data_IF_214537515087
#
_entry.id   IF_214537515087
#
_cell.length_a   1.000
_cell.length_b   1.000
_cell.length_c   1.000
_cell.angle_alpha   90.00
_cell.angle_beta   90.00
_cell.angle_gamma   90.00
#
_symmetry.space_group_name_H-M   'P 1'
#
loop_
_entity.id
_entity.type
_entity.pdbx_description
1 polymer ?
#
# COMPACT_ATOMS: atom_id res chain seq x y z
N UNK A 1 -1.23 -31.57 -92.34
CA UNK A 1 -2.32 -32.03 -91.65
C UNK A 1 -2.12 -31.72 -90.12
N UNK A 2 -2.90 -30.55 -90.33
CA UNK A 2 -4.32 -30.50 -90.24
C UNK A 2 -4.74 -31.53 -88.52
N UNK A 3 -5.30 -31.26 -87.37
CA UNK A 3 -6.36 -30.27 -87.14
C UNK A 3 -6.64 -29.51 -85.92
N UNK A 4 -7.74 -29.23 -86.05
CA UNK A 4 -8.00 -28.04 -84.62
C UNK A 4 -9.27 -28.64 -84.21
N UNK A 5 -9.58 -28.29 -83.20
CA UNK A 5 -11.30 -27.82 -82.66
C UNK A 5 -10.88 -28.64 -80.88
N UNK A 6 -11.69 -28.45 -80.42
CA UNK A 6 -12.73 -27.15 -79.70
C UNK A 6 -12.34 -27.25 -78.16
N UNK A 7 -13.19 -25.77 -77.58
CA UNK A 7 -14.15 -25.30 -76.53
C UNK A 7 -13.94 -26.05 -75.22
N UNK A 8 -13.22 -24.35 -74.12
CA UNK A 8 -14.48 -24.11 -73.34
C UNK A 8 -14.50 -24.87 -71.88
N UNK A 9 -14.47 -24.61 -70.59
CA UNK A 9 -15.43 -24.49 -69.70
C UNK A 9 -14.97 -23.79 -68.64
N UNK A 10 -15.41 -22.73 -68.33
CA UNK A 10 -15.47 -21.90 -66.67
C UNK A 10 -14.68 -22.69 -65.71
N UNK A 11 -14.23 -21.61 -64.81
CA UNK A 11 -13.44 -21.65 -63.52
C UNK A 11 -13.31 -20.42 -63.00
N UNK A 12 -13.78 -19.62 -62.32
CA UNK A 12 -14.08 -18.33 -61.53
C UNK A 12 -13.24 -18.99 -60.28
N UNK A 13 -11.71 -18.13 -59.51
CA UNK A 13 -11.29 -18.06 -58.01
C UNK A 13 -10.36 -17.15 -58.30
N UNK A 14 -10.01 -16.78 -57.24
CA UNK A 14 -10.14 -15.63 -56.57
C UNK A 14 -8.95 -14.42 -56.74
N UNK A 15 -9.25 -13.59 -56.69
CA UNK A 15 -8.22 -12.26 -56.46
C UNK A 15 -7.18 -12.45 -55.29
N UNK A 16 -6.42 -12.83 -55.18
CA UNK A 16 -5.15 -12.85 -53.51
C UNK A 16 -5.50 -11.05 -53.06
N UNK A 17 -5.60 -11.82 -52.05
CA UNK A 17 -5.81 -10.18 -50.97
C UNK A 17 -4.81 -9.52 -50.93
N UNK A 18 -4.61 -8.29 -51.28
CA UNK A 18 -3.62 -7.47 -51.22
C UNK A 18 -3.25 -7.08 -49.81
N UNK A 19 -2.28 -7.15 -49.00
CA UNK A 19 -0.66 -6.05 -49.14
C UNK A 19 -1.76 -5.33 -47.88
N UNK A 20 -2.01 -5.55 -46.88
CA UNK A 20 -2.40 -4.98 -45.13
C UNK A 20 -1.64 -5.44 -43.79
N UNK A 21 -0.84 -6.95 -44.22
CA UNK A 21 -0.17 -7.29 -43.11
C UNK A 21 1.78 -6.76 -42.98
N UNK A 22 1.80 -6.47 -44.50
CA UNK A 22 3.38 -6.45 -44.88
C UNK A 22 3.72 -4.94 -44.34
N UNK A 23 2.54 -4.41 -43.99
CA UNK A 23 2.84 -2.56 -43.65
C UNK A 23 2.56 -2.16 -42.15
N UNK A 24 2.34 -3.37 -41.53
CA UNK A 24 2.19 -3.37 -40.33
C UNK A 24 3.57 -3.77 -39.27
N UNK A 25 4.93 -4.24 -40.72
CA UNK A 25 6.33 -4.63 -39.94
C UNK A 25 6.95 -4.02 -40.00
N UNK A 26 6.89 -2.46 -39.57
CA UNK A 26 8.37 -1.18 -40.32
C UNK A 26 7.42 0.00 -39.41
N UNK A 27 6.38 -0.31 -38.56
CA UNK A 27 6.87 0.75 -36.83
C UNK A 27 8.00 0.74 -36.28
N UNK A 28 8.94 1.69 -36.09
CA UNK A 28 9.96 1.49 -35.74
C UNK A 28 9.11 1.73 -34.22
N UNK A 29 9.30 0.97 -33.33
CA UNK A 29 8.94 0.38 -32.26
C UNK A 29 10.56 0.77 -31.24
N UNK A 30 11.09 1.83 -31.28
CA UNK A 30 12.20 2.00 -30.73
C UNK A 30 11.80 3.75 -30.60
N UNK A 31 11.90 4.35 -29.90
CA UNK A 31 12.39 5.64 -29.53
C UNK A 31 12.57 5.22 -28.19
N UNK A 32 14.05 5.40 -27.70
CA UNK A 32 14.07 5.54 -26.72
C UNK A 32 13.39 6.11 -25.51
N UNK A 33 12.73 5.81 -24.25
CA UNK A 33 12.53 6.45 -23.63
C UNK A 33 13.73 7.33 -22.69
N UNK A 34 14.57 7.86 -23.58
CA UNK A 34 15.48 8.51 -22.87
C UNK A 34 15.15 9.74 -23.38
N UNK A 35 14.92 10.21 -22.00
CA UNK A 35 14.42 11.73 -21.50
C UNK A 35 13.41 12.07 -20.41
N UNK A 36 13.09 11.39 -20.17
CA UNK A 36 11.98 11.77 -18.47
C UNK A 36 13.27 12.66 -18.18
N UNK A 37 13.20 13.98 -18.42
CA UNK A 37 13.51 14.88 -18.21
C UNK A 37 13.85 14.99 -16.73
N UNK A 38 15.34 14.66 -16.33
CA UNK A 38 15.43 14.80 -15.14
C UNK A 38 14.86 16.33 -14.61
N UNK A 39 13.91 15.82 -13.46
CA UNK A 39 13.59 17.30 -12.83
C UNK A 39 14.71 17.92 -11.79
N UNK A 40 15.51 18.95 -11.76
CA UNK A 40 16.39 19.29 -10.50
C UNK A 40 16.28 19.10 -9.65
N UNK A 41 14.99 18.87 -9.20
CA UNK A 41 14.24 18.54 -7.89
C UNK A 41 15.24 16.80 -7.35
N UNK A 42 15.15 16.02 -8.44
CA UNK A 42 15.69 14.63 -8.70
C UNK A 42 17.52 14.96 -7.97
N UNK A 43 17.92 15.68 -7.90
CA UNK A 43 19.67 16.11 -7.57
C UNK A 43 19.78 15.93 -6.46
N UNK A 44 19.40 15.99 -5.12
CA UNK A 44 19.45 16.06 -3.90
C UNK A 44 18.70 14.68 -3.41
N UNK A 45 18.83 13.57 -3.50
CA UNK A 45 18.25 12.22 -2.71
C UNK A 45 18.12 12.74 -0.94
N UNK A 46 18.90 13.71 -0.29
CA UNK A 46 19.25 13.55 0.78
C UNK A 46 18.01 14.66 1.62
N UNK A 47 17.65 15.62 0.39
CA UNK A 47 17.11 16.68 0.81
C UNK A 47 15.22 16.04 1.06
N UNK A 48 15.69 15.26 -0.08
CA UNK A 48 14.16 14.63 0.15
C UNK A 48 13.97 13.76 1.40
N UNK A 49 14.74 13.19 1.55
CA UNK A 49 14.54 12.41 2.72
C UNK A 49 14.45 12.92 4.21
N UNK A 50 14.56 14.10 4.48
CA UNK A 50 14.55 15.23 5.23
C UNK A 50 12.62 16.02 5.28
N UNK A 51 12.09 15.98 3.81
CA UNK A 51 10.93 16.51 3.86
C UNK A 51 10.06 15.77 4.57
N UNK A 52 9.66 14.03 4.88
CA UNK A 52 8.57 13.65 5.52
C UNK A 52 8.76 14.40 7.01
N UNK A 53 9.95 13.98 7.67
CA UNK A 53 10.54 14.18 8.94
C UNK A 53 10.31 15.59 9.66
N UNK A 54 10.17 16.54 8.33
CA UNK A 54 9.93 17.91 8.83
C UNK A 54 8.53 18.32 8.79
N UNK A 55 7.58 17.61 7.94
CA UNK A 55 6.00 17.34 7.59
C UNK A 55 5.43 17.07 8.85
N UNK A 56 5.82 15.58 9.17
CA UNK A 56 5.66 15.46 10.56
C UNK A 56 5.68 15.91 11.69
N UNK A 57 6.74 16.65 11.88
CA UNK A 57 7.02 17.75 12.90
C UNK A 57 6.63 18.84 12.85
N UNK A 58 6.53 19.49 12.01
CA UNK A 58 5.64 20.80 11.69
C UNK A 58 4.02 20.84 12.05
N UNK A 59 3.62 19.25 11.82
CA UNK A 59 1.71 19.27 11.88
C UNK A 59 1.96 18.99 13.31
N UNK A 60 2.59 18.20 13.66
CA UNK A 60 2.77 17.84 15.49
C UNK A 60 3.22 19.27 16.17
N UNK A 61 3.89 20.00 16.11
CA UNK A 61 4.29 21.12 16.32
C UNK A 61 3.01 22.45 16.32
N UNK A 62 2.54 22.48 14.87
CA UNK A 62 0.88 23.40 14.92
C UNK A 62 0.28 22.53 15.99
N UNK A 63 -0.18 21.33 15.70
CA UNK A 63 -0.90 20.97 17.28
C UNK A 63 -0.60 21.13 18.24
N UNK A 64 0.36 21.59 18.93
CA UNK A 64 0.66 21.58 20.09
C UNK A 64 1.06 23.03 20.43
N UNK A 65 1.09 23.65 19.17
CA UNK A 65 0.83 25.10 19.06
C UNK A 65 -0.35 26.09 19.05
N UNK A 66 -1.39 25.41 18.34
CA UNK A 66 -2.69 25.70 17.96
C UNK A 66 -3.55 25.66 19.62
N UNK A 67 -2.98 24.72 20.46
CA UNK A 67 -3.48 24.26 21.82
C UNK A 67 -3.67 25.79 22.33
N UNK A 68 -4.20 26.98 22.34
CA UNK A 68 -5.24 27.83 23.41
C UNK A 68 -6.42 27.97 22.81
N UNK A 69 -7.12 27.27 22.70
CA UNK A 69 -8.51 27.53 22.16
C UNK A 69 -8.84 26.07 21.87
N UNK A 70 -9.47 24.89 22.99
CA UNK A 70 -10.26 24.27 22.94
C UNK A 70 -10.43 22.72 22.38
N UNK A 71 -9.69 22.89 21.19
CA UNK A 71 -9.58 22.05 19.87
C UNK A 71 -8.67 20.45 20.67
N UNK A 72 -9.08 19.33 20.96
CA UNK A 72 -8.69 18.13 21.67
C UNK A 72 -7.88 17.72 20.22
N UNK A 73 -6.23 17.51 20.38
CA UNK A 73 -5.91 16.96 19.34
C UNK A 73 -6.81 14.82 18.98
N UNK A 74 -6.91 14.66 17.97
CA UNK A 74 -7.62 13.68 17.42
C UNK A 74 -6.34 12.38 17.76
N UNK A 75 -7.03 11.14 18.65
CA UNK A 75 -6.14 10.30 19.10
C UNK A 75 -5.75 9.81 18.22
N UNK A 76 -6.47 9.26 16.78
CA UNK A 76 -6.37 8.71 15.66
C UNK A 76 -5.30 9.63 14.42
N UNK A 77 -5.26 10.71 15.07
CA UNK A 77 -4.34 11.86 13.76
C UNK A 77 -2.78 11.34 14.94
N UNK A 78 -2.77 11.15 16.24
CA UNK A 78 -1.60 11.11 16.76
C UNK A 78 -0.95 9.78 16.68
N UNK A 79 -2.13 8.34 16.28
CA UNK A 79 -1.59 7.30 16.15
C UNK A 79 -1.13 7.30 14.70
N UNK A 80 -1.60 7.83 13.37
CA UNK A 80 -1.19 8.24 12.40
C UNK A 80 -0.22 8.78 12.24
N UNK A 81 0.42 9.95 12.62
CA UNK A 81 1.41 10.16 12.76
C UNK A 81 2.76 9.70 13.40
N UNK A 82 2.14 9.36 14.82
CA UNK A 82 3.40 8.37 15.01
C UNK A 82 3.79 7.01 14.58
N UNK A 83 3.32 6.32 14.16
CA UNK A 83 3.04 5.88 13.00
C UNK A 83 4.03 5.79 11.47
N UNK A 84 3.58 7.23 11.20
CA UNK A 84 4.24 7.43 10.56
C UNK A 84 6.21 7.78 10.90
N UNK A 85 6.10 8.35 11.73
CA UNK A 85 7.17 8.45 12.74
C UNK A 85 8.49 7.29 12.48
N UNK A 86 7.72 6.43 13.22
CA UNK A 86 7.96 4.94 12.97
C UNK A 86 8.64 4.81 11.69
N UNK A 87 8.00 4.73 10.66
CA UNK A 87 8.38 4.45 9.25
C UNK A 87 9.44 5.00 8.52
N UNK A 88 9.61 6.39 8.58
CA UNK A 88 10.64 7.40 8.72
C UNK A 88 12.09 7.00 9.41
N UNK A 89 11.48 6.69 11.01
CA UNK A 89 13.11 5.79 11.57
C UNK A 89 13.73 4.48 10.93
N UNK A 90 12.73 3.51 10.75
CA UNK A 90 12.97 2.34 10.18
C UNK A 90 13.73 2.72 8.82
N UNK A 91 12.77 3.54 7.79
CA UNK A 91 13.97 3.97 6.49
C UNK A 91 15.37 4.63 6.89
N UNK A 92 14.97 5.73 7.40
CA UNK A 92 16.53 6.01 8.05
C UNK A 92 17.55 4.97 8.02
N UNK A 93 17.23 4.20 9.03
CA UNK A 93 18.52 3.31 8.90
C UNK A 93 18.76 2.33 8.10
N UNK A 94 17.71 2.11 6.99
CA UNK A 94 18.15 1.50 5.95
C UNK A 94 18.08 1.77 5.18
N UNK A 95 18.66 3.49 4.99
CA UNK A 95 19.41 4.38 4.25
C UNK A 95 20.94 4.50 4.46
N UNK A 96 20.85 4.67 5.77
CA UNK A 96 22.32 5.24 6.25
C UNK A 96 23.30 4.41 6.11
N UNK A 97 23.14 3.29 5.55
CA UNK A 97 24.07 2.39 5.27
C UNK A 97 24.25 1.68 3.52
N UNK A 98 23.46 2.70 3.08
CA UNK A 98 23.62 2.42 1.27
C UNK A 98 24.40 3.78 0.89
N UNK A 99 25.74 3.13 0.21
CA UNK A 99 25.95 3.98 -0.58
C UNK A 99 25.21 5.30 -1.46
N UNK A 100 25.82 6.79 -1.65
CA UNK A 100 25.28 7.74 -2.24
C UNK A 100 25.09 7.33 -3.65
N UNK A 101 25.79 6.89 -4.31
CA UNK A 101 26.12 6.82 -5.83
C UNK A 101 24.97 5.93 -6.51
N UNK A 102 23.73 5.24 -5.59
CA UNK A 102 22.78 4.49 -6.27
C UNK A 102 21.21 4.97 -5.71
N UNK A 103 21.16 6.41 -5.79
CA UNK A 103 19.64 6.80 -5.48
C UNK A 103 19.29 7.09 -6.77
N UNK A 104 18.60 5.93 -7.33
CA UNK A 104 17.38 6.13 -8.12
C UNK A 104 15.94 6.75 -8.02
N UNK A 105 15.22 7.11 -8.89
CA UNK A 105 13.97 7.83 -8.95
C UNK A 105 12.49 6.94 -8.47
N UNK A 106 13.22 5.72 -7.75
CA UNK A 106 12.08 4.87 -7.37
C UNK A 106 12.47 4.97 -6.12
N UNK A 107 13.91 5.21 -5.58
CA UNK A 107 14.20 5.35 -3.84
C UNK A 107 13.48 6.50 -3.16
N UNK A 108 13.65 7.36 -4.49
CA UNK A 108 12.69 8.65 -4.15
C UNK A 108 11.14 8.66 -3.44
N UNK A 109 10.42 8.04 -4.41
CA UNK A 109 8.91 7.60 -4.20
C UNK A 109 9.10 6.71 -3.37
N UNK A 110 9.84 5.96 -2.65
CA UNK A 110 9.99 5.15 -1.48
C UNK A 110 9.83 6.25 -0.18
N UNK A 111 10.74 6.79 0.07
CA UNK A 111 10.67 7.88 0.72
C UNK A 111 9.54 8.44 1.31
N UNK A 112 8.99 8.87 0.20
CA UNK A 112 7.57 9.51 0.33
C UNK A 112 6.61 8.66 0.90
N UNK A 113 6.22 7.31 -0.07
CA UNK A 113 5.19 6.23 0.17
C UNK A 113 5.52 5.94 1.69
N UNK A 114 6.47 5.26 2.44
CA UNK A 114 6.91 4.88 3.48
C UNK A 114 6.47 5.26 4.54
N UNK A 115 6.12 6.63 4.74
CA UNK A 115 5.67 7.50 6.18
C UNK A 115 4.01 7.12 5.93
N UNK A 116 3.58 7.01 4.35
CA UNK A 116 2.17 7.10 4.57
C UNK A 116 1.73 5.75 4.99
N UNK A 117 2.29 4.80 4.38
CA UNK A 117 2.60 3.17 4.92
C UNK A 117 2.36 2.94 6.11
N UNK A 118 3.14 3.29 6.69
CA UNK A 118 3.45 3.18 8.31
C UNK A 118 2.17 3.75 9.15
N UNK A 119 1.97 4.94 8.79
CA UNK A 119 0.49 5.57 9.33
C UNK A 119 -0.43 4.89 9.31
N UNK A 120 -1.02 4.53 8.10
CA UNK A 120 -1.79 3.53 7.75
C UNK A 120 -1.90 2.13 8.48
N UNK A 121 -0.45 1.59 9.00
CA UNK A 121 -0.35 0.40 9.87
C UNK A 121 -0.48 0.55 11.17
N UNK A 122 -0.39 1.81 11.49
CA UNK A 122 -0.74 2.31 13.11
C UNK A 122 -1.95 2.15 13.25
N UNK A 123 -2.97 2.39 11.85
CA UNK A 123 -4.38 2.64 12.00
C UNK A 123 -5.21 1.30 12.14
N UNK A 124 -4.27 0.17 11.37
CA UNK A 124 -4.82 -1.25 11.46
C UNK A 124 -4.34 -1.90 12.81
N UNK A 125 -3.30 -0.89 13.46
CA UNK A 125 -2.89 -2.00 14.83
C UNK A 125 -3.72 -1.29 15.44
N UNK A 126 -4.54 0.04 16.07
CA UNK A 126 -4.96 0.91 16.58
C UNK A 126 -6.68 0.01 16.33
N UNK A 127 -7.07 -0.31 15.04
CA UNK A 127 -7.91 -1.27 14.94
C UNK A 127 -8.09 -2.98 15.52
N UNK A 128 -6.52 -3.03 15.62
CA UNK A 128 -6.66 -4.80 16.00
C UNK A 128 -6.75 -4.28 17.62
N UNK A 129 -6.59 -3.60 18.64
CA UNK A 129 -6.70 -3.02 20.15
C UNK A 129 -8.77 -2.86 19.96
N UNK A 130 -9.17 -2.13 19.37
CA UNK A 130 -10.55 -1.67 18.63
C UNK A 130 -11.25 -2.86 19.38
N UNK A 131 -10.90 -4.11 18.01
CA UNK A 131 -11.78 -4.98 17.93
C UNK A 131 -11.42 -6.70 19.55
N UNK A 132 -10.29 -6.18 20.41
CA UNK A 132 -10.14 -7.02 21.00
C UNK A 132 -9.14 -7.93 20.96
N UNK A 133 -8.54 -7.77 19.70
CA UNK A 133 -7.82 -8.83 18.73
C UNK A 133 -6.51 -9.44 19.73
N UNK A 134 -6.05 -7.98 20.15
CA UNK A 134 -4.86 -8.02 20.75
C UNK A 134 -5.16 -7.09 22.45
N UNK A 135 -5.29 -8.61 23.52
CA UNK A 135 -5.11 -7.62 24.82
C UNK A 135 -4.28 -8.45 25.63
N UNK A 136 -3.89 -7.68 26.62
CA UNK A 136 -3.53 -7.68 28.17
C UNK A 136 -2.84 -6.52 28.57
N UNK A 137 -1.75 -6.60 29.43
CA UNK A 137 -1.25 -5.06 30.45
C UNK A 137 -0.41 -4.51 29.75
N UNK A 138 0.16 -4.92 28.64
CA UNK A 138 0.95 -3.94 27.34
C UNK A 138 -0.01 -3.28 26.54
N UNK A 139 -0.77 -3.81 26.38
CA UNK A 139 -1.81 -3.05 25.14
C UNK A 139 -3.00 -1.96 25.84
N UNK A 140 -3.25 -1.11 25.19
CA UNK A 140 -4.27 -0.07 25.17
C UNK A 140 -5.37 -0.59 25.29
N UNK A 141 -5.97 -0.12 26.39
CA UNK A 141 -7.94 -0.89 26.65
C UNK A 141 -8.49 0.78 25.88
N UNK A 142 -10.11 0.39 25.46
CA UNK A 142 -10.57 1.26 25.28
C UNK A 142 -11.80 1.43 25.90
N UNK A 143 -12.70 2.71 25.51
CA UNK A 143 -13.94 2.74 26.34
C UNK A 143 -14.62 3.27 25.32
N UNK A 144 -15.88 2.77 25.12
CA UNK A 144 -17.16 3.44 23.97
C UNK A 144 -17.02 2.13 22.55
N UNK A 145 -16.20 1.68 22.72
CA UNK A 145 -15.96 0.48 21.74
C UNK A 145 -17.32 -0.26 21.74
N UNK A 146 -18.38 -0.55 22.78
CA UNK A 146 -19.33 -1.44 22.97
C UNK A 146 -20.33 -0.50 22.46
N UNK A 147 -20.20 1.01 21.74
CA UNK A 147 -21.06 1.74 21.55
C UNK A 147 -21.81 1.45 20.51
N UNK A 148 -23.46 1.79 20.06
CA UNK A 148 -24.19 1.61 18.60
C UNK A 148 -22.90 2.43 18.01
N UNK A 149 -22.87 2.11 16.96
CA UNK A 149 -21.94 2.42 15.76
C UNK A 149 -23.21 3.35 15.13
N UNK A 150 -23.02 4.76 14.92
CA UNK A 150 -23.54 5.70 14.81
C UNK A 150 -23.45 6.17 13.24
N UNK A 151 -21.99 6.71 13.10
CA UNK A 151 -21.39 6.57 11.74
C UNK A 151 -19.85 6.07 11.64
N UNK A 152 -19.25 6.70 10.34
CA UNK A 152 -17.94 6.26 10.30
C UNK A 152 -16.73 7.20 11.27
N UNK A 153 -17.33 8.54 11.67
CA UNK A 153 -16.24 9.40 12.65
C UNK A 153 -16.24 8.45 14.01
N UNK A 154 -17.52 7.52 14.10
CA UNK A 154 -17.34 7.43 15.64
C UNK A 154 -16.30 6.33 16.25
N UNK A 155 -15.99 5.54 15.04
CA UNK A 155 -14.51 4.47 15.55
C UNK A 155 -13.13 5.26 15.50
N UNK A 156 -13.16 6.97 14.99
CA UNK A 156 -12.10 7.70 15.11
C UNK A 156 -11.74 8.49 16.39
N UNK A 157 -13.40 8.92 17.22
CA UNK A 157 -13.56 9.26 18.34
C UNK A 157 -13.54 8.60 19.62
N UNK A 158 -13.59 6.79 19.05
CA UNK A 158 -13.19 6.39 20.60
C UNK A 158 -11.71 7.08 21.38
N UNK A 159 -12.84 7.13 22.54
CA UNK A 159 -11.27 7.39 23.86
C UNK A 159 -10.45 6.28 24.39
N UNK A 160 -9.41 6.16 25.00
CA UNK A 160 -8.78 5.52 25.57
C UNK A 160 -9.22 5.32 26.93
N UNK A 161 -9.49 4.53 27.91
CA UNK A 161 -9.72 4.76 29.10
C UNK A 161 -8.92 5.10 29.98
N UNK A 162 -7.51 5.28 29.89
CA UNK A 162 -6.26 6.14 30.53
C UNK A 162 -5.67 6.58 29.58
N UNK A 163 -4.60 7.92 30.28
CA UNK A 163 -4.05 8.52 29.52
C UNK A 163 -2.67 7.52 29.27
N UNK A 164 -2.35 6.11 30.05
CA UNK A 164 -1.58 5.33 29.93
C UNK A 164 -1.61 4.35 28.83
N UNK A 165 -3.11 4.11 28.72
CA UNK A 165 -3.77 3.62 27.13
C UNK A 165 -3.57 4.35 26.54
N UNK A 166 -3.79 5.95 26.18
CA UNK A 166 -3.66 6.49 25.14
C UNK A 166 -2.05 6.20 24.87
N UNK A 167 -0.85 6.20 26.01
CA UNK A 167 0.43 6.33 25.48
C UNK A 167 1.05 5.05 24.96
N UNK A 168 0.51 3.52 25.39
CA UNK A 168 0.20 2.51 24.97
C UNK A 168 0.16 2.19 23.21
N UNK A 169 -1.00 2.89 23.16
CA UNK A 169 -1.77 3.02 21.44
C UNK A 169 -0.59 3.94 20.69
N UNK A 170 -0.19 4.68 21.44
CA UNK A 170 0.70 5.75 20.60
C UNK A 170 2.03 4.76 20.33
N UNK A 171 3.28 3.95 21.20
CA UNK A 171 4.05 3.25 21.35
C UNK A 171 3.88 2.18 20.08
N UNK A 172 2.53 1.58 20.53
CA UNK A 172 2.26 0.63 19.23
C UNK A 172 2.05 0.98 17.93
N UNK A 173 1.62 2.14 17.71
CA UNK A 173 1.82 3.18 16.49
C UNK A 173 3.26 3.31 15.79
N UNK A 174 3.92 3.43 16.79
CA UNK A 174 5.25 3.44 16.22
C UNK A 174 5.96 2.41 15.62
N UNK A 175 5.76 1.41 16.71
CA UNK A 175 5.95 0.08 16.25
C UNK A 175 5.36 -0.73 15.15
N UNK A 176 4.51 -0.71 14.70
CA UNK A 176 3.94 -0.85 13.51
C UNK A 176 4.35 -0.36 12.58
N UNK A 177 4.70 1.34 12.84
CA UNK A 177 5.08 2.09 11.86
C UNK A 177 6.56 1.43 11.58
N UNK A 178 7.58 1.35 12.72
CA UNK A 178 8.58 0.75 12.21
C UNK A 178 9.04 -0.27 11.73
N UNK A 179 8.75 -1.38 11.88
CA UNK A 179 8.18 -2.82 12.12
C UNK A 179 7.13 -3.00 10.91
N UNK A 180 7.30 -2.42 9.70
CA UNK A 180 6.59 -2.54 8.45
C UNK A 180 5.62 -4.17 8.47
N UNK A 181 6.42 -4.82 8.50
CA UNK A 181 5.78 -6.45 8.58
C UNK A 181 5.15 -6.98 9.90
N UNK A 182 5.66 -6.10 10.67
CA UNK A 182 4.51 -6.79 11.93
C UNK A 182 3.07 -7.47 11.82
N UNK A 183 2.70 -5.93 11.07
CA UNK A 183 0.93 -6.14 11.30
C UNK A 183 0.35 -7.44 9.77
N UNK A 184 1.64 -7.26 8.98
CA UNK A 184 1.18 -8.08 7.65
C UNK A 184 1.27 -9.84 8.35
N UNK A 185 1.77 -9.59 8.69
CA UNK A 185 2.20 -11.07 9.76
C UNK A 185 0.85 -11.50 10.25
N UNK A 186 1.04 -10.67 11.34
CA UNK A 186 0.02 -11.09 12.04
C UNK A 186 -1.46 -11.43 11.08
N UNK A 187 -1.79 -10.27 10.56
CA UNK A 187 -3.18 -10.67 9.22
C UNK A 187 -2.78 -11.98 8.79
N UNK A 188 -1.44 -12.68 7.99
CA UNK A 188 -1.56 -13.76 7.13
C UNK A 188 -1.64 -14.95 8.53
N UNK A 189 -0.92 -14.56 9.78
CA UNK A 189 -1.61 -16.04 10.35
C UNK A 189 -2.66 -16.19 10.92
N UNK A 190 -3.73 -15.04 11.10
CA UNK A 190 -5.07 -15.01 11.43
C UNK A 190 -5.95 -15.73 9.99
N UNK A 191 -5.57 -14.89 8.76
CA UNK A 191 -5.73 -16.11 7.76
C UNK A 191 -5.64 -17.73 7.58
N UNK A 192 -4.44 -18.14 7.84
CA UNK A 192 -3.98 -19.51 8.31
C UNK A 192 -4.98 -20.24 9.22
N UNK A 193 -4.80 -19.21 10.16
CA UNK A 193 -6.24 -20.20 11.41
C UNK A 193 -7.52 -20.15 11.23
N UNK A 194 -8.19 -19.10 10.27
CA UNK A 194 -9.15 -19.66 9.55
C UNK A 194 -9.16 -20.76 8.21
N UNK A 195 -8.21 -20.70 7.77
CA UNK A 195 -8.23 -21.81 6.77
C UNK A 195 -8.37 -23.74 7.03
N UNK A 196 -7.36 -23.57 8.74
CA UNK A 196 -7.66 -25.05 9.22
C UNK A 196 -8.51 -25.03 10.04
N UNK A 197 -9.72 -24.12 10.42
CA UNK A 197 -10.93 -24.68 11.06
C UNK A 197 -12.00 -24.86 9.93
N UNK A 198 -12.13 -25.01 8.74
CA UNK A 198 -13.01 -25.29 7.70
C UNK A 198 -12.46 -27.11 7.38
N UNK A 199 -13.42 -27.54 7.83
CA UNK A 199 -13.46 -29.09 7.58
C UNK A 199 -13.30 -29.45 6.09
N UNK A 200 -12.92 -30.08 5.49
CA UNK A 200 -12.95 -30.74 4.45
C UNK A 200 -14.20 -31.31 3.46
N UNK A 201 -14.79 -30.46 2.75
CA UNK A 201 -16.12 -30.82 2.65
C UNK A 201 -15.74 -31.64 1.60
N UNK A 202 -16.65 -32.89 1.83
CA UNK A 202 -16.51 -34.02 1.28
C UNK A 202 -17.47 -34.01 -0.06
N UNK A 203 -16.73 -33.68 -0.89
CA UNK A 203 -17.18 -33.95 -2.20
C UNK A 203 -17.96 -34.83 -2.02
N UNK A 204 -19.47 -35.09 -2.53
CA UNK A 204 -20.04 -35.94 -2.82
C UNK A 204 -19.89 -36.74 -4.05
N UNK A 205 -19.27 -37.98 -4.42
CA UNK A 205 -19.05 -38.35 -5.51
C UNK A 205 -18.40 -39.97 -5.24
N UNK A 206 -19.08 -41.37 -5.42
CA UNK A 206 -18.93 -42.25 -6.19
C UNK A 206 -20.18 -43.30 -5.79
N UNK A 207 -20.69 -43.36 -6.68
CA UNK A 207 -21.36 -44.72 -6.78
C UNK A 207 -20.44 -46.00 -6.98
N UNK A 208 -20.97 -47.16 -5.71
CA UNK A 208 -20.71 -48.70 -6.40
C UNK A 208 -21.07 -49.39 -5.19
N UNK A 209 -21.77 -50.23 -5.15
CA UNK A 209 -22.41 -51.06 -6.15
C UNK A 209 -23.56 -51.88 -5.47
#
# INVERSE_FOLDING_TARGET
>A
MSDKTDEMVTGMTPTKPTSKLSQLKSIPLSKPLEKIQSIPLLKNGFAHACVPPFIIFLTIANMLWSGTSGADVPLTLAIFLTGAGGGVISTYFRLKDVAPTRVTTNAIIQIYITPIVAGLLGWICYAFFLTGMLQGSLFPEFTGADEHYANFGSIFSITPKTAIDAAKALLWAFVAGFSEKLIPNILDKLADQIEDEDPPVKAGGDVKS
#
